data_IF_209716287384
#
_entry.id   IF_209716287384
#
_cell.length_a   1.000
_cell.length_b   1.000
_cell.length_c   1.000
_cell.angle_alpha   90.00
_cell.angle_beta   90.00
_cell.angle_gamma   90.00
#
_symmetry.space_group_name_H-M   'P 1'
#
loop_
_entity.id
_entity.type
_entity.pdbx_description
1 polymer ?
#
# COMPACT_ATOMS: atom_id res chain seq x y z
N UNK A 1 -13.75 20.05 4.14
CA UNK A 1 -14.50 19.12 4.13
C UNK A 1 -14.13 17.93 3.29
N UNK A 2 -14.26 16.50 4.59
CA UNK A 2 -13.90 15.46 4.14
C UNK A 2 -14.57 14.30 3.75
N UNK A 3 -14.82 13.46 3.39
CA UNK A 3 -15.41 12.52 2.75
C UNK A 3 -15.18 11.15 3.54
N UNK A 4 -15.44 10.92 4.34
CA UNK A 4 -15.26 8.90 4.69
C UNK A 4 -16.10 7.78 3.75
N UNK A 5 -15.24 6.90 3.21
CA UNK A 5 -15.52 5.72 2.20
C UNK A 5 -15.32 4.35 3.39
N UNK A 6 -16.13 3.65 2.58
CA UNK A 6 -15.62 2.25 3.27
C UNK A 6 -14.37 2.09 2.49
N UNK A 7 -13.64 0.66 2.66
CA UNK A 7 -12.32 0.40 2.31
C UNK A 7 -12.30 0.59 0.73
N UNK A 8 -13.65 -0.87 0.33
CA UNK A 8 -13.69 -0.90 -1.31
C UNK A 8 -14.18 0.10 -1.94
N UNK A 9 -14.83 1.35 -1.52
CA UNK A 9 -14.53 2.09 -2.40
C UNK A 9 -13.84 3.11 -2.60
N UNK A 10 -12.88 3.33 -1.40
CA UNK A 10 -11.43 4.32 -0.97
C UNK A 10 -10.62 3.76 -2.30
N UNK A 11 -10.61 2.08 -2.17
CA UNK A 11 -9.81 1.71 -3.49
C UNK A 11 -10.14 1.66 -4.82
N UNK A 12 -11.51 1.46 -4.97
CA UNK A 12 -12.13 1.50 -6.27
C UNK A 12 -11.72 3.26 -6.71
N UNK A 13 -12.46 4.51 -5.79
CA UNK A 13 -11.84 5.87 -6.41
C UNK A 13 -10.14 5.94 -6.57
N UNK A 14 -9.05 5.07 -5.60
CA UNK A 14 -7.77 5.39 -6.45
C UNK A 14 -7.42 4.81 -7.36
N UNK A 15 -7.92 3.52 -8.06
CA UNK A 15 -7.67 2.91 -8.82
C UNK A 15 -8.61 3.50 -10.04
N UNK A 16 -9.49 4.41 -10.06
CA UNK A 16 -10.67 4.60 -11.03
C UNK A 16 -9.77 6.08 -11.44
N UNK A 17 -8.74 6.92 -10.68
CA UNK A 17 -8.02 7.83 -10.90
C UNK A 17 -6.87 7.86 -11.80
N UNK A 18 -6.03 6.47 -11.14
CA UNK A 18 -5.08 6.55 -12.19
C UNK A 18 -5.76 5.86 -13.23
N UNK A 19 -6.14 5.00 -13.63
CA UNK A 19 -7.23 4.39 -15.08
C UNK A 19 -7.33 5.47 -15.99
N UNK A 20 -7.60 6.74 -15.24
CA UNK A 20 -8.45 7.60 -15.92
C UNK A 20 -7.57 9.60 -16.01
N UNK A 21 -5.97 8.54 -15.73
CA UNK A 21 -5.27 9.58 -16.18
C UNK A 21 -4.93 10.79 -14.32
N UNK A 22 -5.89 10.42 -13.30
CA UNK A 22 -5.54 11.52 -12.38
C UNK A 22 -4.24 10.58 -11.40
N UNK A 23 -3.74 11.70 -11.03
CA UNK A 23 -2.92 11.40 -9.93
C UNK A 23 -3.76 12.11 -8.56
N UNK A 24 -3.20 11.48 -7.29
CA UNK A 24 -3.41 11.85 -5.91
C UNK A 24 -2.62 11.87 -4.76
N UNK A 25 -2.76 13.09 -4.17
CA UNK A 25 -2.02 13.12 -2.90
C UNK A 25 -2.43 12.29 -1.88
N UNK A 26 -1.11 11.29 -1.38
CA UNK A 26 -1.76 10.29 -0.62
C UNK A 26 -0.95 9.96 0.93
N UNK A 27 -1.78 9.90 2.06
CA UNK A 27 -1.56 9.86 3.40
C UNK A 27 -1.55 8.57 3.91
N UNK A 28 -0.35 8.21 4.00
CA UNK A 28 -0.38 7.29 4.51
C UNK A 28 1.25 6.66 5.89
N UNK A 29 0.92 5.56 6.36
CA UNK A 29 1.54 5.10 7.27
C UNK A 29 2.96 4.82 6.76
N UNK A 30 4.26 5.17 6.99
CA UNK A 30 4.96 4.31 6.37
C UNK A 30 6.06 4.00 7.25
N UNK A 31 5.95 3.52 8.65
CA UNK A 31 7.12 3.35 10.26
C UNK A 31 6.86 2.22 9.59
N UNK A 32 6.41 1.32 9.18
CA UNK A 32 6.69 -0.05 8.25
C UNK A 32 7.37 -0.77 8.34
N UNK A 33 7.77 -2.32 8.23
CA UNK A 33 8.75 -3.07 8.19
C UNK A 33 8.43 -3.26 6.62
N UNK A 34 7.38 -3.28 5.73
CA UNK A 34 6.96 -2.96 4.51
C UNK A 34 7.19 -2.16 3.76
N UNK A 35 7.45 -1.08 4.15
CA UNK A 35 7.91 -0.18 3.30
C UNK A 35 9.12 0.16 3.58
N UNK A 36 9.59 -0.34 2.13
CA UNK A 36 11.37 -0.56 2.31
C UNK A 36 12.06 0.59 1.24
N UNK A 37 13.46 0.49 2.28
CA UNK A 37 14.67 1.87 1.15
C UNK A 37 14.71 1.65 -0.18
N UNK A 38 14.27 0.16 -0.52
CA UNK A 38 14.45 0.40 -1.81
C UNK A 38 13.45 0.35 -2.59
N UNK A 39 12.41 1.17 -2.48
CA UNK A 39 11.13 1.16 -3.60
C UNK A 39 10.30 0.21 -3.43
N UNK A 40 10.41 -0.31 -2.33
CA UNK A 40 9.11 -1.44 -2.28
C UNK A 40 8.03 -1.26 -1.02
N UNK A 41 6.74 -1.13 -1.01
CA UNK A 41 5.86 -1.66 -0.18
C UNK A 41 4.70 -2.50 0.03
N UNK A 42 4.84 -3.38 0.94
CA UNK A 42 4.05 -4.90 0.76
C UNK A 42 3.54 -5.01 2.14
N UNK A 43 2.92 -5.92 2.35
CA UNK A 43 1.97 -6.25 3.63
C UNK A 43 2.22 -8.14 3.49
N UNK A 44 3.17 -8.38 3.66
CA UNK A 44 3.83 -9.76 3.76
C UNK A 44 2.15 -10.65 4.61
N UNK A 45 1.92 -11.50 4.10
CA UNK A 45 1.10 -12.62 5.10
C UNK A 45 2.16 -13.68 5.62
N UNK A 46 2.27 -13.53 6.71
CA UNK A 46 3.34 -14.73 7.57
C UNK A 46 2.53 -15.92 7.27
N UNK A 47 1.51 -15.82 7.74
CA UNK A 47 0.78 -17.24 7.65
C UNK A 47 0.88 -18.25 6.70
N UNK A 48 0.85 -17.08 5.44
CA UNK A 48 1.01 -17.85 3.72
C UNK A 48 1.72 -17.94 3.25
N UNK A 49 2.96 -17.26 4.32
CA UNK A 49 4.93 -17.89 4.25
C UNK A 49 5.01 -19.12 5.07
N UNK A 50 4.49 -19.20 5.98
CA UNK A 50 4.63 -19.97 6.50
C UNK A 50 4.33 -21.77 6.09
N UNK A 51 3.09 -21.91 5.10
CA UNK A 51 3.19 -22.73 3.66
C UNK A 51 4.98 -23.09 3.61
N UNK A 52 5.63 -22.74 3.53
CA UNK A 52 7.13 -23.06 3.73
C UNK A 52 7.16 -23.77 4.94
N UNK A 53 7.87 -24.80 4.58
CA UNK A 53 8.34 -26.16 5.36
C UNK A 53 8.86 -25.34 6.56
N UNK A 54 8.53 -26.81 7.46
CA UNK A 54 9.32 -26.32 8.98
C UNK A 54 10.72 -25.76 8.93
N UNK A 55 11.54 -25.96 8.00
CA UNK A 55 12.69 -25.01 8.07
C UNK A 55 12.66 -23.98 7.52
N UNK A 56 12.26 -23.79 6.80
CA UNK A 56 11.91 -22.21 6.19
C UNK A 56 11.02 -21.42 7.09
N UNK A 57 10.34 -21.22 8.27
CA UNK A 57 9.49 -21.02 9.47
C UNK A 57 10.70 -20.43 10.23
N UNK A 58 11.74 -21.67 10.46
CA UNK A 58 13.01 -21.66 11.51
C UNK A 58 13.96 -20.29 10.65
N UNK A 59 14.36 -20.59 10.07
CA UNK A 59 15.11 -19.72 8.94
C UNK A 59 14.69 -18.26 8.53
N UNK A 60 13.37 -18.38 8.86
CA UNK A 60 12.85 -16.64 8.83
C UNK A 60 12.87 -16.19 9.95
N UNK A 61 12.43 -16.77 11.24
CA UNK A 61 12.47 -16.59 12.51
C UNK A 61 13.60 -15.94 13.41
N UNK A 62 15.04 -16.69 12.79
CA UNK A 62 16.18 -16.60 12.92
C UNK A 62 17.08 -15.30 12.17
N UNK A 63 16.11 -14.36 11.30
CA UNK A 63 17.06 -13.75 10.18
C UNK A 63 16.71 -12.62 10.87
N UNK A 64 17.71 -11.85 10.29
CA UNK A 64 18.05 -10.46 10.85
C UNK A 64 16.72 -9.54 10.44
N UNK A 65 16.27 -7.93 10.97
CA UNK A 65 15.61 -7.48 10.37
C UNK A 65 15.84 -7.03 8.99
N UNK A 66 17.04 -7.08 8.67
CA UNK A 66 17.82 -6.14 7.30
C UNK A 66 17.54 -7.34 6.27
N UNK A 67 17.56 -8.86 6.99
CA UNK A 67 17.42 -10.03 5.90
C UNK A 67 16.55 -9.76 5.56
N UNK A 68 14.90 -9.92 6.50
CA UNK A 68 13.74 -9.66 6.22
C UNK A 68 13.42 -9.05 5.41
N UNK A 69 13.90 -7.40 5.27
CA UNK A 69 13.49 -6.98 4.49
C UNK A 69 14.55 -6.88 3.02
N UNK A 70 15.60 -7.67 2.67
CA UNK A 70 15.77 -8.01 1.44
C UNK A 70 15.10 -9.29 1.28
N UNK A 71 14.58 -9.98 1.74
CA UNK A 71 13.83 -11.20 1.30
C UNK A 71 12.24 -10.61 1.08
N UNK A 72 11.92 -9.62 1.23
CA UNK A 72 10.40 -8.71 0.83
C UNK A 72 10.77 -8.08 -0.13
N UNK A 73 12.35 -7.66 -0.41
CA UNK A 73 12.39 -7.14 -1.63
C UNK A 73 12.82 -8.16 -3.14
N UNK A 74 12.95 -9.04 -2.59
CA UNK A 74 13.76 -9.62 -3.63
C UNK A 74 12.71 -10.62 -4.74
N UNK A 75 11.57 -11.10 -4.39
CA UNK A 75 10.61 -11.44 -5.05
C UNK A 75 9.11 -11.51 -4.14
N UNK A 76 7.95 -11.46 -5.49
CA UNK A 76 6.56 -11.18 -4.81
C UNK A 76 6.18 -12.23 -4.05
N UNK A 77 5.64 -11.73 -3.02
CA UNK A 77 5.26 -12.41 -1.83
C UNK A 77 3.92 -12.75 -2.02
N UNK A 78 3.15 -14.07 -1.39
CA UNK A 78 1.59 -13.49 -0.51
C UNK A 78 1.09 -12.74 0.51
N UNK A 79 0.58 -12.01 0.10
CA UNK A 79 0.06 -10.89 1.02
C UNK A 79 -1.66 -10.85 1.61
N UNK A 80 -1.11 -10.30 2.91
CA UNK A 80 -2.76 -10.09 3.62
C UNK A 80 -3.84 -9.88 2.76
N UNK A 81 -5.06 -10.39 3.33
CA UNK A 81 -6.33 -10.12 2.66
C UNK A 81 -6.61 -8.91 3.71
N UNK A 82 -6.57 -7.42 3.47
CA UNK A 82 -7.39 -6.21 4.05
C UNK A 82 -8.68 -5.97 4.24
N UNK A 83 -9.62 -6.37 5.65
CA UNK A 83 -10.22 -5.83 5.58
C UNK A 83 -11.01 -4.57 6.23
N UNK A 84 -12.05 -3.58 6.57
CA UNK A 84 -12.16 -2.77 6.86
C UNK A 84 -12.24 -3.06 8.55
N UNK A 85 -11.97 -4.41 9.04
CA UNK A 85 -12.21 -4.20 10.80
C UNK A 85 -10.49 -4.21 10.85
N UNK A 86 -9.38 -5.01 10.37
CA UNK A 86 -8.44 -4.59 10.35
C UNK A 86 -7.69 -3.42 10.66
N UNK A 87 -8.48 -2.56 9.51
CA UNK A 87 -8.17 -0.57 9.51
C UNK A 87 -8.63 -0.38 10.62
N UNK A 88 -9.32 -0.21 10.84
CA UNK A 88 -10.21 0.18 12.30
C UNK A 88 -9.32 -0.09 13.36
N UNK A 89 -9.38 -1.35 13.99
CA UNK A 89 -8.56 -1.78 15.11
C UNK A 89 -6.52 -1.15 14.80
N UNK A 90 -6.12 -1.03 13.68
CA UNK A 90 -4.62 -0.74 13.53
C UNK A 90 -5.08 0.74 13.62
N UNK A 91 -6.55 1.80 13.26
CA UNK A 91 -6.41 2.73 13.81
C UNK A 91 -6.54 2.86 15.13
N UNK A 92 -7.49 2.54 15.60
CA UNK A 92 -7.68 2.71 17.18
C UNK A 92 -6.79 2.16 18.33
N UNK A 93 -5.98 1.20 17.23
CA UNK A 93 -4.69 0.90 18.76
C UNK A 93 -3.76 1.58 18.41
N UNK A 94 -3.61 2.77 17.42
CA UNK A 94 -2.51 3.59 16.81
C UNK A 94 -1.53 2.63 16.25
N UNK A 95 -1.41 1.53 15.67
CA UNK A 95 -0.77 0.36 14.42
C UNK A 95 -0.93 1.27 13.67
N UNK A 96 -1.64 2.55 13.27
CA UNK A 96 -1.73 3.07 11.75
C UNK A 96 -1.83 4.38 11.72
N UNK A 97 -0.71 5.10 11.79
CA UNK A 97 -0.63 6.45 12.17
C UNK A 97 -0.11 7.34 10.59
N UNK A 98 -1.05 8.78 10.67
CA UNK A 98 -0.65 9.96 9.13
C UNK A 98 0.66 10.10 9.86
N UNK A 99 1.75 9.51 9.10
CA UNK A 99 3.04 9.97 9.58
C UNK A 99 3.96 10.44 7.77
N UNK A 100 3.51 10.27 6.82
CA UNK A 100 4.06 10.64 5.68
C UNK A 100 3.36 10.97 3.92
N UNK A 101 3.44 11.91 3.64
CA UNK A 101 2.76 12.27 2.30
C UNK A 101 3.59 12.05 1.23
N UNK A 102 2.72 11.44 0.02
CA UNK A 102 3.33 11.41 -1.37
C UNK A 102 2.11 11.46 -1.94
N UNK A 103 2.76 10.96 -3.76
CA UNK A 103 1.84 11.39 -4.86
C UNK A 103 1.64 9.55 -5.57
N UNK A 104 0.75 9.59 -5.08
CA UNK A 104 0.32 8.31 -6.31
C UNK A 104 -0.22 8.52 -8.16
N UNK A 105 0.84 8.04 -8.67
CA UNK A 105 0.71 8.66 -10.24
C UNK A 105 0.62 7.84 -11.13
N UNK A 106 0.43 6.55 -10.62
CA UNK A 106 0.12 4.83 -12.10
C UNK A 106 0.06 3.64 -11.03
N UNK A 107 -0.68 2.79 -11.81
CA UNK A 107 -0.07 1.39 -11.86
C UNK A 107 1.31 0.89 -12.17
N UNK A 108 1.96 -0.07 -12.11
CA UNK A 108 2.76 -1.03 -12.89
C UNK A 108 2.47 -2.62 -12.27
N UNK A 109 2.83 -3.64 -13.36
CA UNK A 109 2.60 -4.64 -12.95
C UNK A 109 4.13 -5.85 -12.03
N UNK A 110 4.13 -6.97 -11.19
CA UNK A 110 5.23 -7.47 -11.48
C UNK A 110 5.19 -8.61 -12.57
N UNK A 111 5.79 -9.77 -12.34
CA UNK A 111 6.10 -10.60 -13.83
C UNK A 111 4.99 -11.36 -13.38
N UNK A 112 4.53 -11.82 -12.56
CA UNK A 112 2.99 -12.54 -12.22
C UNK A 112 2.21 -11.95 -12.66
N UNK A 113 2.23 -10.37 -12.77
CA UNK A 113 0.65 -9.90 -13.54
C UNK A 113 0.17 -9.15 -11.80
N UNK A 114 0.98 -9.34 -10.98
CA UNK A 114 0.15 -8.53 -9.80
C UNK A 114 0.19 -6.90 -9.52
N UNK A 115 -0.65 -6.09 -9.49
CA UNK A 115 -0.53 -4.69 -9.78
C UNK A 115 0.21 -3.87 -8.50
N UNK A 116 0.47 -2.90 -8.53
CA UNK A 116 1.18 -2.10 -7.87
C UNK A 116 1.03 -0.61 -7.82
N UNK A 117 0.58 0.23 -7.08
CA UNK A 117 0.62 1.90 -7.34
C UNK A 117 2.27 1.99 -7.37
N UNK A 118 1.84 3.09 -8.08
CA UNK A 118 3.37 3.77 -8.65
C UNK A 118 3.29 4.86 -7.79
N UNK A 119 4.22 5.49 -6.62
CA UNK A 119 4.11 6.36 -5.66
C UNK A 119 5.20 6.89 -5.92
N UNK A 120 5.52 8.36 -6.33
CA UNK A 120 6.58 9.26 -6.15
C UNK A 120 7.00 10.01 -4.67
N UNK A 121 7.67 9.62 -3.99
CA UNK A 121 7.92 10.08 -2.57
C UNK A 121 8.85 11.29 -2.65
N UNK A 122 8.56 11.79 -1.08
CA UNK A 122 8.89 13.21 -1.39
C UNK A 122 10.27 13.38 -1.05
N UNK A 123 11.10 12.14 -1.09
CA UNK A 123 12.62 12.08 -0.19
C UNK A 123 13.81 11.99 -1.57
N UNK A 124 13.14 13.11 -2.81
CA UNK A 124 14.28 13.46 -3.38
C UNK A 124 14.73 12.09 -4.27
N UNK A 125 15.70 11.77 -4.91
CA UNK A 125 15.68 10.89 -5.89
C UNK A 125 16.41 9.53 -5.01
N UNK A 126 16.41 9.32 -4.19
CA UNK A 126 16.87 7.78 -3.28
C UNK A 126 16.59 7.10 -3.80
N UNK A 127 17.06 5.85 -3.00
CA UNK A 127 16.88 4.27 -3.52
C UNK A 127 16.78 3.68 -4.56
N UNK A 128 16.72 2.50 -5.21
CA UNK A 128 16.56 1.86 -6.32
C UNK A 128 15.79 2.60 -7.16
N UNK A 129 14.81 2.83 -7.30
CA UNK A 129 14.16 3.55 -8.16
C UNK A 129 13.85 5.04 -7.92
N UNK A 130 15.21 5.72 -8.26
CA UNK A 130 15.14 7.17 -7.95
C UNK A 130 14.15 8.21 -7.22
N UNK A 131 13.29 7.48 -6.42
CA UNK A 131 12.14 8.58 -5.03
C UNK A 131 10.76 8.07 -5.69
N UNK A 132 11.02 6.79 -6.59
CA UNK A 132 9.65 6.11 -6.82
C UNK A 132 9.39 4.88 -6.05
N UNK A 133 8.52 4.46 -5.35
CA UNK A 133 8.21 3.74 -5.00
C UNK A 133 7.25 2.34 -5.35
N UNK A 134 6.98 0.95 -5.11
CA UNK A 134 6.10 0.42 -5.96
C UNK A 134 4.96 -0.36 -4.80
N UNK A 135 3.78 0.08 -4.28
CA UNK A 135 3.25 -0.26 -3.25
C UNK A 135 1.78 -1.30 -3.45
N UNK A 136 2.10 -1.76 -3.15
CA UNK A 136 0.87 -2.95 -3.33
C UNK A 136 -0.50 -2.21 -2.93
N UNK A 137 -1.58 -3.39 -3.80
CA UNK A 137 -2.87 -2.92 -2.90
C UNK A 137 -3.08 -2.91 -1.71
N UNK A 138 -2.93 -4.55 -1.42
CA UNK A 138 -2.61 -4.38 0.04
C UNK A 138 -1.98 -3.53 1.15
N UNK A 139 -0.78 -3.06 1.01
CA UNK A 139 -0.30 -2.11 1.49
C UNK A 139 -1.24 -0.62 1.73
N UNK A 140 -1.55 -0.40 0.28
CA UNK A 140 -2.18 0.99 -0.04
C UNK A 140 -3.79 0.80 0.74
N UNK A 141 -3.99 -0.53 0.50
CA UNK A 141 -5.66 -0.84 1.73
C UNK A 141 -4.97 -0.46 3.20
N UNK A 142 -4.39 -0.98 3.42
CA UNK A 142 -3.94 -1.42 5.09
C UNK A 142 -3.26 0.24 5.71
N UNK A 143 -2.80 0.71 4.96
CA UNK A 143 -2.21 1.89 5.25
C UNK A 143 -2.76 3.04 5.22
N UNK A 144 -3.53 3.69 4.34
CA UNK A 144 -3.99 4.44 3.75
C UNK A 144 -4.78 4.96 4.80
N UNK A 145 -4.35 6.84 4.89
CA UNK A 145 -5.06 7.75 6.02
C UNK A 145 -6.19 8.54 5.44
N UNK A 146 -5.55 9.13 4.22
CA UNK A 146 -6.93 9.71 3.62
C UNK A 146 -5.61 10.07 2.04
N UNK A 147 -6.35 10.51 1.32
CA UNK A 147 -5.82 10.78 -0.12
C UNK A 147 -6.79 12.39 -0.63
N UNK A 148 -6.36 13.27 -1.46
CA UNK A 148 -6.43 14.52 -1.87
C UNK A 148 -6.58 14.15 -3.52
N UNK A 149 -7.97 13.75 -4.40
CA UNK A 149 -8.06 13.48 -5.20
C UNK A 149 -9.14 14.66 -5.96
N UNK A 150 -8.81 14.76 -7.48
CA UNK A 150 -9.85 15.59 -8.38
C UNK A 150 -10.82 15.27 -8.69
N UNK A 151 -12.40 15.56 -8.13
CA UNK A 151 -13.92 15.71 -8.11
C UNK A 151 -13.73 14.35 -9.03
N UNK A 152 -13.39 14.81 -10.53
CA UNK A 152 -13.86 14.32 -11.79
C UNK A 152 -13.28 12.47 -12.04
N UNK A 153 -12.52 12.51 -11.09
CA UNK A 153 -11.56 11.00 -11.07
C UNK A 153 -12.45 10.38 -9.70
N UNK A 154 -13.70 10.10 -9.43
CA UNK A 154 -14.50 9.51 -8.57
C UNK A 154 -15.21 8.70 -9.56
N UNK A 155 -15.92 7.58 -9.48
CA UNK A 155 -16.44 6.81 -9.79
C UNK A 155 -18.24 7.78 -9.87
N UNK A 156 -19.10 7.93 -10.67
CA UNK A 156 -19.99 8.35 -10.68
C UNK A 156 -21.21 7.73 -9.78
N UNK A 157 -20.92 6.87 -9.41
CA UNK A 157 -21.85 5.88 -8.20
C UNK A 157 -21.55 6.26 -6.83
N UNK A 158 -20.23 6.47 -6.93
CA UNK A 158 -19.99 7.17 -5.37
C UNK A 158 -19.52 8.70 -5.18
N UNK A 159 -19.51 9.20 -6.20
CA UNK A 159 -19.49 10.90 -6.58
C UNK A 159 -20.89 11.43 -6.20
N UNK A 160 -22.25 10.35 -6.69
CA UNK A 160 -23.22 10.29 -6.45
C UNK A 160 -23.91 10.03 -4.74
N UNK A 161 -23.17 8.86 -4.28
CA UNK A 161 -23.33 8.82 -2.95
C UNK A 161 -22.88 10.29 -2.00
N UNK A 162 -22.12 10.45 -2.61
CA UNK A 162 -21.06 11.81 -1.80
C UNK A 162 -22.00 12.83 -2.19
N UNK A 163 -22.70 13.77 -2.77
CA UNK A 163 -23.33 14.84 -3.35
C UNK A 163 -22.47 15.52 -4.46
N UNK A 164 -21.41 15.07 -5.00
CA UNK A 164 -21.00 15.63 -5.67
C UNK A 164 -21.84 15.40 -6.82
#
# INVERSE_FOLDING_TARGET
>A
MSYNLPIDELMAVMDNAVKNGYTFAWGSDVSEQGFTRDGIAVCPDAAKGAELTGSDMARWTGMSQADKRKELTSKPMPEITVTQEMRQEAFDNWETTDDHGMLIYGIAKDQNGKEYFMVKNSWGESGKYKGIWYASKAFVAYKTMNILVHKDAIPADIAKKLGL
#
